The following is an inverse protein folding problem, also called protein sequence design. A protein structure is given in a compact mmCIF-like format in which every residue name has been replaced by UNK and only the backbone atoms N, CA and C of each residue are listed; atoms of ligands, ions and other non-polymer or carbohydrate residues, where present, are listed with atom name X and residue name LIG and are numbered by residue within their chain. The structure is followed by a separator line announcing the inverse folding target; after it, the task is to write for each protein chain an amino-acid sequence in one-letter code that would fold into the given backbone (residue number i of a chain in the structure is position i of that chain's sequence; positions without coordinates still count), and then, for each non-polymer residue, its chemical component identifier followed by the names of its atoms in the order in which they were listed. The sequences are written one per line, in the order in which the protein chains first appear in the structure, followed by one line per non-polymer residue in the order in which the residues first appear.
data_IF_352898659841
#
_entry.id   IF_352898659841
#
_cell.length_a   1.000
_cell.length_b   1.000
_cell.length_c   1.000
_cell.angle_alpha   90.00
_cell.angle_beta   90.00
_cell.angle_gamma   90.00
#
_symmetry.space_group_name_H-M   'P 1'
#
loop_
_entity.id
_entity.type
_entity.pdbx_description
1 polymer ?
#
# COMPACT_ATOMS: atom_id res chain seq x y z
N UNK A 1 10.62 -8.00 -9.34
CA UNK A 1 9.48 -9.01 -9.38
C UNK A 1 9.47 -9.97 -7.97
N UNK A 2 8.66 -9.75 -6.82
CA UNK A 2 8.59 -10.25 -5.77
C UNK A 2 7.23 -11.18 -5.46
N UNK A 3 7.73 -11.79 -4.31
CA UNK A 3 7.19 -13.39 -4.06
C UNK A 3 5.71 -13.58 -4.49
N UNK A 4 5.04 -12.33 -3.93
CA UNK A 4 3.63 -11.75 -4.20
C UNK A 4 2.50 -10.91 -5.11
N UNK A 5 3.95 -11.21 -6.58
CA UNK A 5 3.63 -10.32 -7.81
C UNK A 5 3.84 -8.74 -7.84
N UNK A 6 4.28 -8.42 -7.27
CA UNK A 6 4.30 -6.42 -6.95
C UNK A 6 5.69 -6.52 -8.16
N UNK A 7 4.96 -5.45 -8.80
CA UNK A 7 6.13 -5.22 -9.97
C UNK A 7 6.51 -3.37 -9.52
N UNK A 8 6.94 -3.22 -10.19
CA UNK A 8 8.19 -1.34 -10.10
C UNK A 8 6.98 -0.63 -10.09
N UNK A 9 5.56 -0.40 -10.70
CA UNK A 9 4.37 0.53 -10.48
C UNK A 9 4.36 -0.15 -8.85
N UNK A 10 3.74 -0.93 -8.83
CA UNK A 10 3.15 -1.29 -7.10
C UNK A 10 4.25 -0.76 -6.07
N UNK A 11 5.45 -0.96 -6.27
CA UNK A 11 6.46 -0.51 -5.12
C UNK A 11 6.51 1.01 -5.18
N UNK A 12 6.53 1.89 -6.61
CA UNK A 12 6.06 3.23 -6.08
C UNK A 12 5.35 3.02 -5.67
N UNK A 13 4.02 3.17 -5.62
CA UNK A 13 3.04 3.10 -5.29
C UNK A 13 2.76 2.75 -3.68
N UNK A 14 3.30 1.67 -2.78
CA UNK A 14 3.91 1.63 -1.52
C UNK A 14 4.90 2.87 -1.22
N UNK A 15 5.82 3.16 -1.72
CA UNK A 15 6.63 4.17 -1.51
C UNK A 15 6.18 5.40 -1.32
N UNK A 16 4.70 5.95 -1.69
CA UNK A 16 4.47 7.00 -1.49
C UNK A 16 2.87 6.68 -0.27
N UNK A 17 2.78 5.81 -0.43
CA UNK A 17 2.01 5.55 0.36
C UNK A 17 2.74 5.35 2.08
N UNK A 18 4.18 5.37 2.17
CA UNK A 18 4.69 4.93 3.49
C UNK A 18 5.10 6.31 3.61
N UNK A 19 5.45 7.16 2.34
CA UNK A 19 5.55 8.69 3.13
C UNK A 19 4.41 9.55 3.21
N UNK A 20 3.04 9.28 2.48
CA UNK A 20 1.87 9.79 3.11
C UNK A 20 1.63 9.56 4.37
N UNK A 21 1.72 8.32 5.15
CA UNK A 21 1.66 7.96 6.24
C UNK A 21 3.05 8.65 7.64
N UNK A 22 3.98 9.24 6.70
CA UNK A 22 5.02 9.53 7.86
C UNK A 22 4.65 11.14 7.97
N UNK A 23 4.36 11.51 7.02
CA UNK A 23 4.28 13.28 6.62
C UNK A 23 3.18 13.62 8.08
N UNK A 24 2.12 12.38 7.85
CA UNK A 24 0.81 13.00 8.94
C UNK A 24 0.25 11.62 9.81
N UNK A 25 1.75 11.20 10.85
CA UNK A 25 1.59 9.95 11.30
C UNK A 25 -0.07 9.59 12.37
N UNK A 26 -0.56 10.56 12.81
CA UNK A 26 -1.41 10.99 14.17
C UNK A 26 -2.94 11.33 12.66
N UNK A 27 -2.88 11.73 11.56
CA UNK A 27 -3.76 12.06 11.28
C UNK A 27 -5.07 10.87 10.49
N UNK A 28 -5.93 10.56 11.38
CA UNK A 28 -6.73 9.51 11.25
C UNK A 28 -7.44 9.17 9.89
N UNK A 29 -7.76 10.61 9.18
CA UNK A 29 -8.27 10.80 7.48
C UNK A 29 -7.14 9.55 6.52
N UNK A 30 -5.91 10.19 6.98
CA UNK A 30 -4.56 9.77 6.15
C UNK A 30 -4.94 8.30 6.71
N UNK A 31 -4.29 7.93 7.35
CA UNK A 31 -4.43 6.25 7.79
C UNK A 31 -5.68 5.45 7.12
N UNK A 32 -6.99 5.94 7.58
CA UNK A 32 -7.98 5.36 6.64
C UNK A 32 -7.95 5.72 4.62
N UNK A 33 -7.43 6.22 4.46
CA UNK A 33 -7.09 6.10 2.99
C UNK A 33 -6.35 5.18 2.45
N UNK A 34 -5.27 5.41 3.24
CA UNK A 34 -3.85 4.32 2.86
C UNK A 34 -4.46 3.05 3.53
N UNK A 35 -4.90 2.74 4.36
CA UNK A 35 -5.57 1.46 4.40
C UNK A 35 -6.47 0.72 3.61
N UNK A 36 -7.27 1.77 3.24
CA UNK A 36 -8.03 1.16 2.07
C UNK A 36 -7.62 0.63 0.26
N UNK A 37 -6.35 1.56 0.20
CA UNK A 37 -5.52 1.24 -0.74
C UNK A 37 -4.44 0.24 -0.54
N UNK A 38 -4.59 0.05 0.29
CA UNK A 38 -3.55 -1.23 1.15
C UNK A 38 -4.22 -2.42 0.95
N UNK A 39 -5.44 -2.47 0.98
CA UNK A 39 -6.43 -3.42 1.04
C UNK A 39 -6.66 -3.80 -0.70
N UNK A 40 -7.38 -2.57 -1.02
CA UNK A 40 -6.83 -2.74 -2.44
C UNK A 40 -5.87 -3.78 -3.03
N UNK A 41 -5.02 -3.14 -2.93
CA UNK A 41 -3.30 -3.74 -3.38
C UNK A 41 -3.17 -5.03 -2.78
N UNK A 42 -3.72 -5.53 -1.58
CA UNK A 42 -3.86 -7.05 -1.18
C UNK A 42 -4.61 -7.79 -1.72
N UNK A 43 -5.63 -7.84 -2.43
CA UNK A 43 -6.40 -7.99 -2.80
C UNK A 43 -6.35 -8.79 -4.23
N UNK A 44 -5.96 -7.79 -5.22
CA UNK A 44 -5.73 -7.98 -6.51
C UNK A 44 -4.57 -8.86 -6.38
N UNK A 45 -3.55 -9.24 -5.32
CA UNK A 45 -2.00 -10.04 -5.17
C UNK A 45 -2.33 -10.45 -3.93
N UNK A 46 -2.73 -11.75 -4.05
CA UNK A 46 -3.18 -13.05 -3.42
C UNK A 46 -1.67 -13.48 -2.88
N UNK A 47 -1.30 -14.18 -1.91
CA UNK A 47 -0.20 -14.55 -1.25
C UNK A 47 -0.58 -16.23 -1.44
N UNK A 48 -1.68 -16.68 -1.47
CA UNK A 48 -1.86 -18.08 -1.73
C UNK A 48 -3.86 -18.15 -2.26
N UNK A 49 -3.44 -19.04 -3.45
CA UNK A 49 -4.94 -19.78 -3.79
C UNK A 49 -5.74 -20.90 -3.55
#
# INVERSE_FOLDING_TARGET
MTTRGFGVKEAEIVGNLIADVLDNPEDQATIERVRAQVADLTKRFPVYR
#
